data_IF_940044874442
#
_entry.id   IF_940044874442
#
_cell.length_a   1.000
_cell.length_b   1.000
_cell.length_c   1.000
_cell.angle_alpha   90.00
_cell.angle_beta   90.00
_cell.angle_gamma   90.00
#
_symmetry.space_group_name_H-M   'P 1'
#
loop_
_entity.id
_entity.type
_entity.pdbx_description
1 polymer ?
#
# COMPACT_ATOMS: atom_id res chain seq x y z
N UNK A 1 -9.61 -4.64 -1.98
CA UNK A 1 -9.96 -4.60 -2.87
C UNK A 1 -11.02 -3.15 -3.42
N UNK A 2 -11.50 -2.84 -4.45
CA UNK A 2 -12.52 -1.52 -4.43
C UNK A 2 -13.50 -1.93 -5.31
N UNK A 3 -14.43 -1.18 -5.90
CA UNK A 3 -15.69 -1.40 -6.73
C UNK A 3 -15.47 -0.62 -7.24
N UNK A 4 -15.68 -0.52 -8.78
CA UNK A 4 -15.68 0.08 -9.71
C UNK A 4 -16.79 0.80 -10.35
N UNK A 5 -17.05 2.04 -11.21
CA UNK A 5 -18.09 3.11 -10.83
C UNK A 5 -19.03 1.86 -11.97
N UNK A 6 -18.80 1.18 -12.88
CA UNK A 6 -19.92 -0.07 -13.59
C UNK A 6 -19.91 -1.18 -13.05
N UNK A 7 -19.72 -1.46 -11.77
CA UNK A 7 -19.99 -2.47 -10.72
C UNK A 7 -19.04 -3.72 -11.38
N UNK A 8 -18.39 -3.21 -11.33
CA UNK A 8 -16.67 -4.51 -11.19
C UNK A 8 -16.52 -4.13 -10.07
N UNK A 9 -15.17 -5.44 -9.74
CA UNK A 9 -14.49 -5.33 -8.31
C UNK A 9 -13.33 -5.48 -9.22
N UNK A 10 -12.45 -4.83 -8.32
CA UNK A 10 -10.88 -4.71 -9.03
C UNK A 10 -10.31 -5.19 -7.55
N UNK A 11 -9.35 -6.69 -7.67
CA UNK A 11 -8.49 -6.62 -6.36
C UNK A 11 -7.48 -6.74 -6.53
N UNK A 12 -6.66 -6.83 -6.21
CA UNK A 12 -4.84 -6.95 -5.94
C UNK A 12 -4.45 -7.49 -4.17
N UNK A 13 -3.66 -8.08 -4.60
CA UNK A 13 -2.49 -9.01 -3.63
C UNK A 13 -1.26 -9.19 -4.15
N UNK A 14 -0.36 -9.57 -3.08
CA UNK A 14 1.08 -9.60 -3.55
C UNK A 14 1.28 -11.14 -3.62
N UNK A 15 2.40 -11.24 -4.91
CA UNK A 15 2.56 -12.50 -4.80
C UNK A 15 4.15 -12.67 -5.03
N UNK A 16 4.85 -14.27 -4.81
CA UNK A 16 6.54 -14.36 -5.31
C UNK A 16 6.48 -15.65 -4.66
N UNK A 17 8.23 -16.21 -4.31
CA UNK A 17 8.36 -17.23 -3.79
C UNK A 17 8.24 -16.99 -2.08
N UNK A 18 8.39 -16.21 -1.59
CA UNK A 18 8.33 -16.01 0.24
C UNK A 18 8.36 -14.90 0.41
N UNK A 19 7.62 -14.30 1.28
CA UNK A 19 7.65 -13.00 2.13
C UNK A 19 8.69 -12.29 2.34
N UNK A 20 8.87 -11.11 1.90
CA UNK A 20 10.45 -10.40 2.07
C UNK A 20 11.29 -10.41 1.12
N UNK A 21 11.34 -11.61 -0.25
CA UNK A 21 11.66 -11.51 -1.36
C UNK A 21 11.90 -10.42 -2.51
N UNK A 22 12.73 -10.50 -3.49
CA UNK A 22 12.70 -8.99 -4.00
C UNK A 22 11.46 -9.84 -5.40
N UNK A 23 11.77 -10.79 -5.76
CA UNK A 23 10.17 -11.48 -6.52
C UNK A 23 9.17 -11.14 -5.99
N UNK A 24 8.65 -10.82 -4.98
CA UNK A 24 7.55 -10.57 -4.09
C UNK A 24 7.06 -8.82 -5.61
N UNK A 25 5.85 -9.37 -5.83
CA UNK A 25 5.19 -8.14 -6.85
C UNK A 25 3.91 -7.44 -6.62
N UNK A 26 3.39 -6.49 -7.00
CA UNK A 26 1.79 -6.38 -6.57
C UNK A 26 0.98 -7.43 -7.85
N UNK A 27 -0.19 -7.83 -7.88
CA UNK A 27 -0.83 -8.33 -9.14
C UNK A 27 -2.27 -8.00 -8.64
N UNK A 28 -3.04 -8.03 -9.50
CA UNK A 28 -3.95 -7.51 -9.87
C UNK A 28 -5.41 -8.26 -10.58
N UNK A 29 -6.40 -8.71 -10.35
CA UNK A 29 -7.45 -9.33 -10.88
C UNK A 29 -8.87 -8.26 -11.11
N UNK A 30 -9.85 -8.18 -11.95
CA UNK A 30 -10.87 -7.85 -12.30
C UNK A 30 -11.76 -9.11 -12.13
N UNK A 31 -12.78 -8.91 -11.34
CA UNK A 31 -14.52 -9.49 -11.45
C UNK A 31 -14.81 -8.41 -12.51
N UNK A 32 -15.31 -9.01 -13.98
CA UNK A 32 -16.51 -7.62 -14.33
C UNK A 32 -17.94 -7.85 -13.51
N UNK A 33 -18.68 -7.07 -13.77
CA UNK A 33 -20.11 -6.93 -13.00
C UNK A 33 -20.89 -7.93 -14.24
N UNK A 34 -21.74 -8.48 -13.39
CA UNK A 34 -22.20 -10.17 -14.08
C UNK A 34 -21.45 -11.37 -14.07
N UNK A 35 -20.62 -11.36 -13.87
CA UNK A 35 -19.23 -12.42 -14.48
C UNK A 35 -18.92 -13.01 -12.75
N UNK A 36 -19.05 -14.63 -12.90
CA UNK A 36 -18.59 -14.98 -11.86
C UNK A 36 -17.50 -15.54 -11.60
N UNK A 37 -16.68 -15.28 -12.91
CA UNK A 37 -15.09 -15.56 -12.48
C UNK A 37 -13.85 -13.99 -13.19
N UNK A 38 -13.40 -14.29 -12.53
CA UNK A 38 -11.87 -13.05 -12.73
C UNK A 38 -11.41 -13.25 -13.64
N UNK A 39 -10.76 -11.98 -13.98
CA UNK A 39 -10.00 -11.82 -15.17
C UNK A 39 -8.53 -12.72 -14.94
N UNK A 40 -7.46 -13.67 -15.89
CA UNK A 40 -6.16 -13.48 -15.67
C UNK A 40 -5.36 -12.42 -14.87
N UNK A 41 -4.87 -12.76 -13.57
CA UNK A 41 -4.14 -12.26 -13.35
C UNK A 41 -2.81 -11.31 -13.89
N UNK A 42 -2.92 -9.89 -13.57
CA UNK A 42 -1.81 -9.38 -14.29
C UNK A 42 -0.73 -7.96 -13.23
N UNK A 43 0.28 -8.38 -13.17
CA UNK A 43 1.86 -8.14 -12.52
C UNK A 43 1.30 -6.45 -12.78
N UNK A 44 1.51 -5.27 -11.56
CA UNK A 44 1.53 -4.08 -11.74
C UNK A 44 2.65 -3.62 -10.98
N UNK A 45 3.20 -4.36 -10.54
CA UNK A 45 4.51 -3.84 -10.04
C UNK A 45 5.83 -4.85 -10.34
N UNK A 46 6.90 -4.55 -9.77
CA UNK A 46 8.47 -5.58 -10.00
C UNK A 46 9.56 -4.78 -10.04
N UNK A 47 9.89 -4.51 -8.52
CA UNK A 47 11.42 -3.64 -8.40
C UNK A 47 12.08 -5.08 -8.03
N UNK A 48 13.13 -5.20 -8.48
CA UNK A 48 14.29 -6.05 -8.59
C UNK A 48 15.35 -6.42 -7.82
N UNK A 49 14.68 -5.19 -7.09
CA UNK A 49 15.89 -4.90 -5.49
C UNK A 49 14.49 -4.83 -4.28
N UNK A 50 13.26 -5.19 -4.41
CA UNK A 50 12.53 -4.68 -3.54
C UNK A 50 11.64 -5.64 -3.41
N UNK A 51 10.82 -6.27 -1.85
CA UNK A 51 9.62 -6.60 -2.05
C UNK A 51 8.58 -5.97 -1.86
N UNK A 52 7.51 -6.13 -2.58
CA UNK A 52 6.52 -4.92 -2.72
C UNK A 52 5.17 -5.64 -2.56
N UNK A 53 4.54 -4.92 -0.93
CA UNK A 53 3.65 -5.89 -0.06
C UNK A 53 2.60 -5.17 0.44
N UNK A 54 1.69 -5.60 0.94
CA UNK A 54 0.99 -5.01 1.78
C UNK A 54 -0.44 -3.82 0.82
N UNK A 55 -0.68 -4.05 -0.55
CA UNK A 55 -1.39 -3.42 -1.41
C UNK A 55 -2.80 -3.00 -1.26
N UNK A 56 -3.21 -1.87 -1.52
CA UNK A 56 -4.94 -1.26 -0.88
C UNK A 56 -5.26 -0.16 -2.39
N UNK A 57 -6.49 -0.56 -2.42
CA UNK A 57 -6.71 0.10 -3.60
C UNK A 57 -7.76 1.42 -2.80
N UNK A 58 -7.53 2.26 -4.10
CA UNK A 58 -8.31 3.51 -4.09
C UNK A 58 -9.33 4.32 -5.13
N UNK A 59 -10.24 3.92 -5.10
CA UNK A 59 -10.47 4.64 -5.96
C UNK A 59 -11.27 6.30 -6.22
N UNK A 60 -10.43 7.07 -6.74
CA UNK A 60 -10.19 8.51 -6.36
C UNK A 60 -11.17 9.42 -7.22
N UNK A 61 -11.26 10.74 -6.50
CA UNK A 61 -12.43 11.40 -7.43
C UNK A 61 -11.65 12.12 -8.92
N UNK A 62 -10.62 11.85 -9.10
CA UNK A 62 -10.10 12.15 -9.80
C UNK A 62 -10.13 10.94 -11.31
N UNK A 63 -11.73 10.14 -10.78
CA UNK A 63 -11.49 8.72 -11.64
C UNK A 63 -10.33 7.77 -11.59
N UNK A 64 -9.38 8.12 -10.60
CA UNK A 64 -8.32 7.12 -11.60
C UNK A 64 -8.31 5.91 -9.76
N UNK A 65 -8.16 4.72 -10.59
CA UNK A 65 -7.98 4.14 -8.94
C UNK A 65 -6.38 4.05 -8.69
N UNK A 66 -6.13 4.06 -7.24
CA UNK A 66 -4.78 4.74 -7.08
C UNK A 66 -4.03 2.85 -6.14
N UNK A 67 -3.49 3.02 -6.55
CA UNK A 67 -2.45 1.25 -5.87
C UNK A 67 -1.54 1.61 -5.06
N UNK A 68 -2.01 1.80 -3.64
CA UNK A 68 -0.78 1.96 -2.48
C UNK A 68 -0.05 0.89 -1.84
N UNK A 69 0.85 0.64 -2.24
CA UNK A 69 1.96 -0.36 -1.51
C UNK A 69 2.96 -0.12 -0.42
N UNK A 70 3.63 -0.95 0.03
CA UNK A 70 4.58 -0.66 0.49
C UNK A 70 5.92 -1.75 0.09
N UNK A 71 6.94 -0.81 -0.29
CA UNK A 71 8.08 -1.65 -0.68
C UNK A 71 9.80 -1.84 -0.31
N UNK A 72 9.41 -2.87 0.25
CA UNK A 72 11.12 -2.70 1.30
C UNK A 72 11.87 -3.81 0.55
N UNK A 73 13.58 -2.95 0.87
CA UNK A 73 14.60 -4.12 0.06
C UNK A 73 13.98 -5.32 0.63
N UNK A 74 15.20 -6.17 -0.76
CA UNK A 74 15.03 -7.70 -0.47
C UNK A 74 15.84 -7.98 0.78
N UNK A 75 14.73 -9.60 1.04
CA UNK A 75 15.59 -9.66 2.30
C UNK A 75 17.24 -10.30 1.93
N UNK A 76 17.60 -9.99 3.15
CA UNK A 76 19.32 -10.22 2.80
C UNK A 76 19.52 -11.65 3.81
N UNK A 77 20.30 -12.45 3.21
CA UNK A 77 20.74 -13.77 4.07
C UNK A 77 21.41 -13.28 5.40
N UNK A 78 20.80 -13.83 6.70
CA UNK A 78 21.32 -13.78 7.56
C UNK A 78 20.53 -12.70 8.41
N UNK A 79 19.74 -11.46 7.52
CA UNK A 79 19.01 -10.60 8.49
C UNK A 79 17.22 -11.25 8.18
N UNK A 80 17.08 -10.56 9.80
CA UNK A 80 15.72 -11.47 9.75
C UNK A 80 14.62 -10.52 8.92
N UNK A 81 14.63 -9.33 8.78
CA UNK A 81 13.45 -8.45 8.02
C UNK A 81 13.54 -6.94 7.78
N UNK A 82 13.31 -6.53 6.35
CA UNK A 82 13.85 -5.38 6.42
C UNK A 82 12.86 -4.59 6.19
N UNK A 83 12.03 -4.58 6.78
CA UNK A 83 10.70 -3.80 7.29
C UNK A 83 11.09 -2.12 7.35
N UNK A 84 12.52 -2.44 8.23
CA UNK A 84 12.63 -0.53 8.52
C UNK A 84 13.21 -0.03 7.58
N UNK A 85 13.38 -0.23 6.53
CA UNK A 85 13.58 0.15 4.72
C UNK A 85 12.40 0.44 4.18
N UNK A 86 11.11 -0.38 4.52
CA UNK A 86 10.01 0.29 3.48
C UNK A 86 9.72 1.19 3.33
N UNK A 87 9.13 2.09 1.75
CA UNK A 87 9.10 3.21 1.72
C UNK A 87 7.52 2.70 1.32
N UNK A 88 6.37 3.65 1.19
CA UNK A 88 5.13 3.45 0.46
C UNK A 88 5.38 4.36 -0.91
N UNK A 89 4.87 3.54 -2.04
CA UNK A 89 4.56 3.56 -3.95
C UNK A 89 3.30 3.60 -3.54
N UNK A 90 2.69 4.57 -4.66
CA UNK A 90 1.41 4.58 -5.67
C UNK A 90 1.55 4.46 -7.14
N UNK A 91 0.72 3.35 -7.61
CA UNK A 91 0.80 3.54 -8.78
C UNK A 91 -0.86 4.06 -9.51
N UNK A 92 -1.15 4.43 -10.65
CA UNK A 92 -2.42 4.53 -11.14
C UNK A 92 -2.97 4.34 -12.34
N UNK A 93 -4.18 3.80 -12.38
CA UNK A 93 -4.61 3.41 -13.53
C UNK A 93 -6.48 3.97 -13.54
N UNK A 94 -6.10 4.64 -14.93
CA UNK A 94 -7.46 5.22 -15.44
C UNK A 94 -8.06 4.66 -15.95
N UNK A 95 -8.05 3.39 -16.68
CA UNK A 95 -9.29 2.53 -17.17
C UNK A 95 -9.37 1.46 -16.70
N UNK A 96 -9.31 1.60 -14.91
CA UNK A 96 -10.25 0.67 -14.10
C UNK A 96 -9.43 -0.51 -14.04
N UNK A 97 -8.12 -0.60 -13.77
CA UNK A 97 -6.99 -1.49 -13.33
C UNK A 97 -6.59 -2.43 -14.38
N UNK A 98 -7.11 -2.16 -16.23
CA UNK A 98 -6.68 -2.42 -16.74
C UNK A 98 -4.56 -2.41 -17.23
N UNK A 99 -4.94 -0.88 -17.15
CA UNK A 99 -3.42 -0.56 -17.19
C UNK A 99 -3.34 0.42 -15.99
N UNK A 100 -1.44 0.37 -15.80
CA UNK A 100 -0.62 1.06 -15.26
C UNK A 100 -0.19 1.78 -15.01
N UNK A 101 0.32 3.23 -14.89
CA UNK A 101 1.11 3.77 -15.09
C UNK A 101 2.76 3.34 -14.05
N UNK A 102 3.72 4.71 -13.96
CA UNK A 102 5.08 3.99 -12.98
C UNK A 102 4.13 4.27 -11.92
N UNK A 103 4.92 3.53 -10.86
CA UNK A 103 5.02 4.22 -9.62
C UNK A 103 5.52 5.68 -9.20
N UNK A 104 5.29 6.03 -7.90
CA UNK A 104 5.90 7.11 -7.73
C UNK A 104 6.11 6.80 -6.12
N UNK A 105 7.10 7.41 -5.44
CA UNK A 105 7.30 7.09 -3.93
C UNK A 105 6.97 7.95 -3.47
N UNK A 106 5.24 7.90 -2.59
CA UNK A 106 4.38 9.12 -2.09
C UNK A 106 4.93 9.27 -0.48
N UNK A 107 5.47 8.03 0.20
CA UNK A 107 6.51 8.88 1.22
C UNK A 107 7.38 8.10 1.57
N UNK A 108 8.40 8.59 0.97
CA UNK A 108 9.72 8.22 1.15
C UNK A 108 10.12 8.06 2.71
N UNK A 109 10.46 8.03 3.74
CA UNK A 109 10.73 7.80 5.19
C UNK A 109 10.54 6.40 4.75
N UNK A 110 11.59 5.72 5.49
CA UNK A 110 12.12 4.35 5.70
C UNK A 110 11.25 4.03 6.84
N UNK A 111 11.22 2.79 6.79
CA UNK A 111 10.09 2.16 7.54
C UNK A 111 8.68 2.35 7.59
N UNK A 112 7.68 2.91 6.31
CA UNK A 112 6.93 3.37 6.32
C UNK A 112 5.89 2.09 6.34
N UNK A 113 4.60 1.85 6.39
CA UNK A 113 3.75 0.80 6.03
C UNK A 113 2.79 1.12 5.41
N UNK A 114 2.05 0.57 4.36
CA UNK A 114 0.44 0.73 4.21
C UNK A 114 -0.03 -0.34 4.59
N UNK A 115 -1.57 -0.39 5.08
CA UNK A 115 -2.52 -1.60 5.25
C UNK A 115 -3.77 -1.55 4.84
N UNK A 116 -4.21 -0.28 5.13
CA UNK A 116 -5.70 -0.15 4.90
C UNK A 116 -5.23 0.92 3.47
N UNK A 117 -6.68 0.67 2.70
CA UNK A 117 -6.82 2.12 2.16
C UNK A 117 -6.74 3.90 2.55
N UNK A 118 -6.87 4.30 1.33
CA UNK A 118 -7.53 5.95 1.50
C UNK A 118 -8.72 6.06 1.56
N UNK A 119 -9.05 6.78 2.94
CA UNK A 119 -10.52 7.00 3.34
C UNK A 119 -10.43 8.31 3.55
N UNK A 120 -11.82 9.00 2.43
CA UNK A 120 -11.96 9.87 2.50
C UNK A 120 -13.25 10.43 3.84
N UNK A 121 -12.85 11.48 4.62
CA UNK A 121 -14.13 11.73 5.66
C UNK A 121 -15.15 12.62 5.17
N UNK A 122 -15.90 12.57 6.61
CA UNK A 122 -17.32 14.01 5.93
C UNK A 122 -17.23 15.07 5.11
N UNK A 123 -15.87 15.58 5.74
CA UNK A 123 -15.30 17.05 5.70
C UNK A 123 -14.53 17.44 4.15
N UNK A 124 -14.22 15.85 3.79
CA UNK A 124 -13.94 15.80 2.24
C UNK A 124 -12.01 15.50 2.44
N UNK A 125 -11.46 15.77 3.73
CA UNK A 125 -10.18 15.40 4.06
C UNK A 125 -10.11 13.80 3.79
N UNK A 126 -8.71 13.86 2.96
CA UNK A 126 -8.07 12.18 3.28
C UNK A 126 -7.24 11.56 4.36
N UNK A 127 -7.41 10.54 4.61
CA UNK A 127 -6.45 9.66 5.82
C UNK A 127 -6.23 8.79 5.65
N UNK A 128 -5.04 8.44 5.47
CA UNK A 128 -4.28 6.96 5.06
C UNK A 128 -3.46 6.94 6.71
N UNK A 129 -3.50 5.34 6.39
CA UNK A 129 -3.04 5.04 8.04
C UNK A 129 -1.48 4.24 7.42
N UNK A 130 -0.54 4.20 8.69
CA UNK A 130 0.73 3.76 8.36
C UNK A 130 1.15 3.33 9.67
N UNK A 131 1.37 2.42 9.75
CA UNK A 131 2.59 1.47 10.77
C UNK A 131 4.25 1.78 10.40
N UNK A 132 5.03 2.76 11.64
CA UNK A 132 6.41 3.15 11.09
C UNK A 132 7.11 1.83 11.65
N UNK A 133 7.96 1.19 11.29
CA UNK A 133 9.04 0.14 11.90
C UNK A 133 10.16 1.13 11.73
N UNK A 134 10.38 0.46 12.88
CA UNK A 134 11.87 1.12 13.39
C UNK A 134 12.99 0.05 13.44
N UNK A 135 14.30 0.25 13.01
CA UNK A 135 15.44 -0.72 13.53
C UNK A 135 15.59 -0.28 15.47
N UNK A 136 14.60 -0.76 16.19
CA UNK A 136 14.50 -0.44 17.78
C UNK A 136 15.04 -1.97 18.15
N UNK A 137 15.90 -1.91 19.23
CA UNK A 137 15.89 -2.75 20.56
C UNK A 137 14.72 -3.16 20.82
N UNK A 138 13.39 -2.55 21.16
CA UNK A 138 12.00 -2.41 21.87
C UNK A 138 11.49 -3.16 20.57
N UNK A 139 12.16 -3.43 19.11
CA UNK A 139 11.08 -4.05 18.57
C UNK A 139 10.00 -3.63 17.67
N UNK A 140 8.87 -4.54 17.69
CA UNK A 140 7.43 -4.22 16.63
C UNK A 140 6.79 -3.23 18.01
N UNK A 141 6.91 -3.50 19.45
CA UNK A 141 5.84 -2.74 20.54
C UNK A 141 6.97 -1.36 20.69
N UNK A 142 7.68 -0.91 20.39
CA UNK A 142 8.25 0.45 19.93
C UNK A 142 7.99 1.29 18.49
N UNK A 143 7.13 0.20 17.89
CA UNK A 143 6.90 0.95 16.73
C UNK A 143 5.73 1.92 16.65
N UNK A 144 5.49 2.59 16.45
CA UNK A 144 4.64 4.23 15.76
C UNK A 144 3.73 3.72 14.94
N UNK A 145 2.36 4.28 15.43
CA UNK A 145 1.26 4.30 14.44
C UNK A 145 1.29 5.96 13.99
N UNK A 146 1.22 5.95 12.98
CA UNK A 146 1.06 7.21 12.25
C UNK A 146 -0.19 7.45 11.15
N UNK A 147 -0.56 8.98 11.14
CA UNK A 147 -1.95 8.75 9.93
C UNK A 147 -1.50 9.87 8.75
N UNK A 148 -0.96 9.81 7.75
CA UNK A 148 -0.89 10.83 6.63
C UNK A 148 -2.46 11.54 6.01
N UNK A 149 -2.50 12.91 6.26
CA UNK A 149 -3.58 13.53 6.42
C UNK A 149 -3.32 14.40 5.38
N UNK A 150 -4.39 14.18 3.96
CA UNK A 150 -4.53 15.43 3.00
C UNK A 150 -5.69 15.63 2.88
N UNK A 151 -5.62 17.71 2.96
CA UNK A 151 -6.78 18.80 2.62
C UNK A 151 -6.87 18.85 1.30
N UNK A 152 -6.06 18.31 0.15
CA UNK A 152 -5.89 18.33 -0.74
C UNK A 152 -6.51 17.70 -1.89
N UNK A 153 -6.87 16.22 -2.01
CA UNK A 153 -7.52 15.01 -2.72
C UNK A 153 -5.78 14.73 -2.73
N UNK A 154 -4.54 14.09 -1.94
CA UNK A 154 -3.56 13.31 -2.13
C UNK A 154 -2.54 14.30 -2.68
N UNK A 155 -2.50 15.39 -3.26
CA UNK A 155 -1.25 16.08 -4.18
C UNK A 155 -0.30 16.40 -2.53
N UNK A 156 -0.80 16.83 -1.54
CA UNK A 156 0.28 16.55 -0.04
C UNK A 156 -0.30 16.01 0.67
N UNK A 157 0.87 15.69 1.82
CA UNK A 157 0.22 14.86 2.75
C UNK A 157 1.29 15.46 4.20
N UNK A 158 0.36 15.38 5.03
CA UNK A 158 0.93 16.01 6.63
C UNK A 158 1.31 14.66 7.52
N UNK A 159 1.39 13.72 8.39
CA UNK A 159 2.07 13.36 9.35
C UNK A 159 1.37 13.65 10.59
N UNK A 160 0.24 13.21 11.18
CA UNK A 160 -0.09 13.23 12.33
C UNK A 160 0.65 11.42 13.56
N UNK A 161 1.12 11.55 13.91
CA UNK A 161 1.41 10.24 15.16
C UNK A 161 0.00 9.99 15.80
N UNK A 162 0.12 8.87 16.50
CA UNK A 162 -0.93 7.99 17.07
C UNK A 162 -0.45 8.53 18.53
N UNK A 163 -0.66 8.79 19.92
CA UNK A 163 -0.46 8.45 20.68
C UNK A 163 -0.10 6.89 21.47
N UNK A 164 0.99 7.17 22.09
CA UNK A 164 1.42 5.61 22.74
C UNK A 164 0.56 4.87 22.98
N UNK A 165 0.07 3.74 22.65
CA UNK A 165 -0.61 2.87 23.74
C UNK A 165 0.42 2.05 24.89
N UNK A 166 0.03 1.81 26.22
CA UNK A 166 1.17 1.30 26.87
C UNK A 166 1.10 0.15 26.39
N UNK A 167 2.23 -0.30 25.68
CA UNK A 167 2.60 -1.75 25.42
C UNK A 167 2.20 -2.46 25.01
N UNK A 168 1.54 -1.86 24.04
CA UNK A 168 1.03 -3.06 22.30
C UNK A 168 1.65 -2.66 21.52
N UNK A 169 1.65 -3.60 20.60
CA UNK A 169 2.05 -3.66 18.99
C UNK A 169 0.45 -2.66 18.21
N UNK A 170 1.25 -1.87 17.46
CA UNK A 170 0.35 -0.98 16.53
C UNK A 170 0.88 -1.58 14.95
N UNK A 171 -0.65 -2.11 14.62
CA UNK A 171 -0.04 -2.15 13.55
C UNK A 171 -1.77 -2.16 12.47
#
# INVERSE_FOLDING_TARGET
>A
MAELPDGSLLCCWFAGTYEGSADIHIVCSILPKDKTAWTEPVNISGDPQRSEQNPSLFYGPDHAVWAMYTAQLDRQAGKDNMQYTAVVRCQKSTDGGRTWGPYETVFPEEGTFCRQPIQVLSNGRWIFSNWLCTDSEEGLSGDPTAFRISDDEGKTWRMVHMPKSNGHVHA
#
